data_IF_953663036962
#
_entry.id   IF_953663036962
#
_cell.length_a   1.000
_cell.length_b   1.000
_cell.length_c   1.000
_cell.angle_alpha   90.00
_cell.angle_beta   90.00
_cell.angle_gamma   90.00
#
_symmetry.space_group_name_H-M   'P 1'
#
loop_
_entity.id
_entity.type
_entity.pdbx_description
1 polymer ?
#
# COMPACT_ATOMS: atom_id res chain seq x y z
N UNK A 1 60.96 -5.27 10.09
CA UNK A 1 60.71 -4.97 8.65
C UNK A 1 59.37 -5.00 8.16
N UNK A 2 58.60 -4.26 8.35
CA UNK A 2 58.42 -3.52 6.92
C UNK A 2 56.98 -3.83 6.89
N UNK A 3 55.75 -2.99 6.77
CA UNK A 3 55.37 -2.08 6.56
C UNK A 3 54.13 -1.25 6.78
N UNK A 4 54.17 -0.32 7.01
CA UNK A 4 53.23 0.94 7.97
C UNK A 4 52.46 1.28 6.14
N UNK A 5 50.88 1.57 6.12
CA UNK A 5 50.26 1.90 5.35
C UNK A 5 48.98 1.89 4.68
N UNK A 6 47.74 1.86 4.71
CA UNK A 6 47.16 3.49 4.95
C UNK A 6 46.00 3.48 4.91
N UNK A 7 44.60 3.93 4.94
CA UNK A 7 44.00 4.91 4.91
C UNK A 7 42.88 4.85 5.78
N UNK A 8 42.26 5.94 6.41
CA UNK A 8 40.91 5.91 6.90
C UNK A 8 39.76 6.45 5.84
N UNK A 9 38.90 6.01 5.71
CA UNK A 9 37.72 6.19 5.14
C UNK A 9 36.37 6.16 5.98
N UNK A 10 36.02 7.13 6.36
CA UNK A 10 34.69 7.25 6.57
C UNK A 10 33.71 7.12 5.45
N UNK A 11 32.92 5.80 5.35
CA UNK A 11 31.79 6.00 4.03
C UNK A 11 30.55 5.60 4.97
N UNK A 12 29.79 6.49 6.06
CA UNK A 12 28.63 6.88 5.57
C UNK A 12 28.55 6.03 4.50
N UNK A 13 27.53 4.41 4.30
CA UNK A 13 26.91 4.17 2.96
C UNK A 13 25.48 4.55 4.06
N UNK A 14 25.07 5.48 3.94
CA UNK A 14 23.88 5.79 3.26
C UNK A 14 23.08 5.09 2.42
N UNK A 15 22.44 4.05 3.07
CA UNK A 15 21.11 3.83 2.56
C UNK A 15 19.86 4.80 2.29
N UNK A 16 19.86 5.80 1.42
CA UNK A 16 19.11 6.61 1.66
C UNK A 16 17.64 5.72 1.29
N UNK A 17 16.68 6.47 1.95
CA UNK A 17 15.67 5.93 2.65
C UNK A 17 14.91 4.60 1.54
N UNK A 18 15.12 3.17 1.84
CA UNK A 18 14.65 2.55 1.25
C UNK A 18 12.91 1.84 1.68
N UNK A 19 12.22 3.00 0.47
CA UNK A 19 11.13 3.25 0.60
C UNK A 19 10.48 1.48 0.41
N UNK A 20 10.05 0.97 1.35
CA UNK A 20 9.32 -0.68 1.49
C UNK A 20 8.33 -0.13 0.90
N UNK A 21 8.24 -0.86 -0.40
CA UNK A 21 6.83 -1.13 -1.11
C UNK A 21 5.39 -1.17 -0.13
N UNK A 22 4.93 -0.45 -0.07
CA UNK A 22 3.60 -0.81 0.67
C UNK A 22 2.48 -1.25 -0.13
N UNK A 23 1.72 -2.79 -0.17
CA UNK A 23 1.05 -3.40 -1.07
C UNK A 23 -0.26 -3.14 0.19
N UNK A 24 -1.37 -2.73 -0.80
CA UNK A 24 -2.56 -2.59 -0.70
C UNK A 24 -3.69 -3.59 -1.24
N UNK A 25 -4.43 -4.27 -0.23
CA UNK A 25 -5.59 -5.25 -1.21
C UNK A 25 -6.62 -4.22 -1.70
N UNK A 26 -7.31 -4.50 -2.39
CA UNK A 26 -8.46 -3.94 -3.16
C UNK A 26 -9.16 -5.09 -3.59
N UNK A 27 -10.47 -5.09 -3.33
CA UNK A 27 -11.53 -5.77 -3.85
C UNK A 27 -12.03 -5.08 -5.38
N UNK A 28 -12.21 -3.90 -6.10
CA UNK A 28 -12.46 -3.38 -7.08
C UNK A 28 -12.46 -1.87 -7.25
N UNK A 29 -12.26 -1.61 -8.61
CA UNK A 29 -12.53 0.19 -8.46
C UNK A 29 -13.38 0.32 -9.40
N UNK A 30 -13.85 1.43 -9.62
CA UNK A 30 -14.59 2.19 -10.55
C UNK A 30 -14.46 3.81 -11.11
N UNK A 31 -13.76 3.90 -12.12
CA UNK A 31 -13.58 4.71 -12.45
C UNK A 31 -13.95 6.30 -12.76
N UNK A 32 -15.69 6.27 -12.28
CA UNK A 32 -16.78 6.97 -13.17
C UNK A 32 -17.83 7.52 -12.21
N UNK A 33 -17.51 7.20 -10.55
CA UNK A 33 -18.31 7.45 -10.09
C UNK A 33 -19.02 8.57 -9.70
N UNK A 34 -20.70 8.93 -9.58
CA UNK A 34 -21.24 10.27 -9.58
C UNK A 34 -22.02 9.77 -8.09
N UNK A 35 -22.53 8.88 -7.55
CA UNK A 35 -23.15 8.39 -6.42
C UNK A 35 -22.51 8.43 -4.94
N UNK A 36 -21.03 8.59 -5.11
CA UNK A 36 -20.48 8.29 -3.81
C UNK A 36 -19.91 9.71 -3.57
N UNK A 37 -20.35 11.05 -4.14
CA UNK A 37 -19.87 12.24 -3.75
C UNK A 37 -20.28 13.17 -4.75
N UNK A 38 -19.98 14.73 -4.81
CA UNK A 38 -20.44 15.96 -5.86
C UNK A 38 -18.96 15.15 -6.78
N UNK A 39 -19.17 15.63 -8.35
CA UNK A 39 -18.44 15.25 -9.32
C UNK A 39 -18.17 13.83 -9.93
N UNK A 40 -17.45 13.66 -10.65
CA UNK A 40 -16.81 12.12 -11.26
C UNK A 40 -15.90 11.87 -10.50
N UNK A 41 -15.85 10.37 -9.48
CA UNK A 41 -14.88 10.56 -8.63
C UNK A 41 -13.78 8.79 -9.00
N UNK A 42 -13.07 8.41 -9.16
CA UNK A 42 -12.31 7.46 -9.06
C UNK A 42 -12.11 6.74 -7.45
N UNK A 43 -13.10 5.54 -7.57
CA UNK A 43 -13.47 5.32 -6.43
C UNK A 43 -12.08 3.88 -6.39
N UNK A 44 -12.18 3.64 -5.00
CA UNK A 44 -11.02 2.55 -4.48
C UNK A 44 -11.84 2.13 -3.61
N UNK A 45 -12.39 0.23 -3.56
CA UNK A 45 -13.16 -0.22 -2.78
C UNK A 45 -12.02 -1.20 -2.33
N UNK A 46 -11.74 -0.57 -1.12
CA UNK A 46 -10.62 -2.08 -0.65
C UNK A 46 -10.87 -3.04 0.13
N UNK A 47 -10.23 -3.87 0.35
CA UNK A 47 -10.74 -5.59 0.65
C UNK A 47 -10.60 -5.10 2.52
N UNK A 48 -11.76 -6.08 3.56
CA UNK A 48 -11.54 -5.90 4.58
C UNK A 48 -12.84 -4.82 5.08
N UNK A 49 -13.32 -5.51 6.07
CA UNK A 49 -14.51 -4.41 6.62
C UNK A 49 -14.53 -5.37 8.36
N UNK A 50 -14.13 -4.63 9.62
CA UNK A 50 -14.38 -5.26 10.71
C UNK A 50 -15.94 -5.21 11.34
N UNK A 51 -16.68 -4.39 10.72
CA UNK A 51 -18.53 -4.33 10.89
C UNK A 51 -18.90 -5.37 9.99
N UNK A 52 -20.01 -5.84 10.68
CA UNK A 52 -21.19 -6.96 10.06
C UNK A 52 -22.33 -6.41 9.56
N UNK A 53 -22.43 -5.25 9.22
CA UNK A 53 -23.69 -4.44 8.77
C UNK A 53 -24.78 -4.88 8.42
N UNK A 54 -26.23 -5.17 8.57
CA UNK A 54 -27.23 -5.92 8.62
C UNK A 54 -27.35 -5.76 7.18
N UNK A 55 -27.68 -4.80 6.75
CA UNK A 55 -27.54 -3.93 5.08
C UNK A 55 -26.60 -3.54 4.57
N UNK A 56 -25.37 -4.52 5.00
CA UNK A 56 -23.93 -4.04 3.90
C UNK A 56 -24.39 -4.10 2.54
N UNK A 57 -24.44 -3.38 2.18
CA UNK A 57 -23.93 -3.62 0.55
C UNK A 57 -23.13 -4.08 -0.20
N UNK A 58 -21.70 -4.10 0.25
CA UNK A 58 -20.37 -4.83 -0.11
C UNK A 58 -20.13 -5.85 1.14
N UNK A 59 -20.48 -6.56 1.32
CA UNK A 59 -20.37 -7.64 2.26
C UNK A 59 -19.75 -8.64 1.86
N UNK A 60 -19.29 -9.08 0.64
CA UNK A 60 -17.75 -9.74 -0.27
C UNK A 60 -16.24 -8.88 0.59
N UNK A 61 -16.87 -7.48 0.53
CA UNK A 61 -15.62 -7.22 1.23
C UNK A 61 -15.31 -7.11 3.03
N UNK A 62 -15.79 -8.00 3.66
CA UNK A 62 -16.21 -8.28 4.74
C UNK A 62 -14.19 -9.44 4.95
N UNK A 63 -13.95 -9.45 4.39
CA UNK A 63 -13.04 -10.44 4.58
C UNK A 63 -11.59 -9.76 4.64
N UNK A 64 -10.69 -9.60 5.47
CA UNK A 64 -9.91 -9.34 6.05
C UNK A 64 -8.40 -9.79 5.28
N UNK A 65 -8.48 -10.89 5.05
CA UNK A 65 -7.65 -11.83 4.37
C UNK A 65 -7.23 -11.88 2.52
N UNK A 66 -9.09 -11.42 1.88
CA UNK A 66 -9.01 -11.79 0.66
C UNK A 66 -8.69 -10.75 -0.58
N UNK A 67 -9.37 -10.53 -1.14
CA UNK A 67 -9.07 -9.10 -1.98
C UNK A 67 -7.61 -9.34 -3.11
N UNK A 68 -7.30 -8.76 -4.03
CA UNK A 68 -6.13 -8.52 -4.72
C UNK A 68 -5.39 -7.79 -4.27
N UNK A 69 -4.06 -8.34 -4.53
CA UNK A 69 -2.89 -7.40 -4.15
C UNK A 69 -2.47 -6.88 -5.31
N UNK A 70 -2.30 -5.16 -4.70
CA UNK A 70 -2.03 -4.28 -6.24
C UNK A 70 -0.92 -3.57 -5.61
N UNK A 71 0.34 -3.96 -6.38
CA UNK A 71 1.42 -2.85 -6.50
C UNK A 71 1.11 -1.33 -7.31
N UNK A 72 2.28 -0.49 -6.58
CA UNK A 72 2.24 0.39 -7.45
C UNK A 72 3.67 0.55 -8.00
#
# INVERSE_FOLDING_TARGET
>A
MSNLTNCNTTENTATAGATKSVIGRIHSFESCGTVDGPGIRFITFFQGCLMRCLYCHNRDTWDTHGGKRSYR
#
